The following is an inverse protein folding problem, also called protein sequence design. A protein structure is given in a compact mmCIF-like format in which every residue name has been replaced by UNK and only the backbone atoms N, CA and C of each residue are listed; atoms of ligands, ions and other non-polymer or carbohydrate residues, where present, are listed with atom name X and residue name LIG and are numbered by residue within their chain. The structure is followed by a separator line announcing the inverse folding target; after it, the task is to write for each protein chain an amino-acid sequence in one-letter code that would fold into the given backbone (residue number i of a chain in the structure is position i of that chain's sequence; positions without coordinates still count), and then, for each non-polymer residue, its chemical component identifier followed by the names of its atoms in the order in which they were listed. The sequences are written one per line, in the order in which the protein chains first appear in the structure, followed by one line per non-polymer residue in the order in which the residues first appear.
data_IF_380604335385
#
_entry.id   IF_380604335385
#
_cell.length_a   1.000
_cell.length_b   1.000
_cell.length_c   1.000
_cell.angle_alpha   90.00
_cell.angle_beta   90.00
_cell.angle_gamma   90.00
#
_symmetry.space_group_name_H-M   'P 1'
#
loop_
_entity.id
_entity.type
_entity.pdbx_description
1 polymer ?
#
# COMPACT_ATOMS: atom_id res chain seq x y z
N UNK A 1 34.33 49.51 1.83
CA UNK A 1 34.55 48.15 2.91
C UNK A 1 33.66 47.93 3.14
N UNK A 2 32.36 48.70 3.81
CA UNK A 2 30.85 48.34 4.16
C UNK A 2 30.13 47.58 3.51
N UNK A 3 30.02 47.64 2.21
CA UNK A 3 29.19 47.21 1.31
C UNK A 3 28.95 45.40 0.75
N UNK A 4 30.53 45.39 0.93
CA UNK A 4 30.59 43.97 0.53
C UNK A 4 30.48 43.46 2.27
N UNK A 5 30.51 43.83 3.29
CA UNK A 5 30.39 42.56 4.46
C UNK A 5 28.45 42.70 4.48
N UNK A 6 27.86 43.75 4.00
CA UNK A 6 26.44 43.82 4.04
C UNK A 6 25.60 42.60 2.99
N UNK A 7 26.29 42.68 1.74
CA UNK A 7 26.31 41.76 1.06
C UNK A 7 26.65 40.13 1.06
N UNK A 8 27.64 39.79 1.57
CA UNK A 8 28.10 38.82 2.37
C UNK A 8 27.25 37.93 3.70
N UNK A 9 26.70 38.93 4.43
CA UNK A 9 25.85 38.41 5.52
C UNK A 9 24.50 38.32 4.98
N UNK A 10 24.23 38.81 3.69
CA UNK A 10 23.04 38.15 3.18
C UNK A 10 22.96 37.07 2.23
N UNK A 11 23.89 36.76 1.86
CA UNK A 11 24.03 35.43 1.06
C UNK A 11 24.59 34.05 2.36
N UNK A 12 25.20 34.11 3.20
CA UNK A 12 25.41 33.41 4.42
C UNK A 12 23.79 33.24 5.01
N UNK A 13 23.18 33.78 5.61
CA UNK A 13 21.61 33.69 5.77
C UNK A 13 20.87 33.08 4.59
N UNK A 14 20.76 33.40 3.05
CA UNK A 14 20.07 32.52 2.04
C UNK A 14 20.80 31.10 2.21
N UNK A 15 22.04 31.00 2.61
CA UNK A 15 22.58 29.69 2.49
C UNK A 15 21.80 28.92 3.43
N UNK A 16 21.81 28.93 4.73
CA UNK A 16 21.52 28.91 6.26
C UNK A 16 20.22 28.53 5.79
N UNK A 17 19.48 29.30 5.62
CA UNK A 17 17.88 28.67 5.21
C UNK A 17 17.41 27.90 4.26
N UNK A 18 18.42 27.99 3.31
CA UNK A 18 18.16 26.62 2.04
C UNK A 18 18.52 25.70 2.39
N UNK A 19 19.75 25.65 3.49
CA UNK A 19 20.54 24.84 3.87
C UNK A 19 19.17 23.49 5.18
N UNK A 20 19.06 24.42 6.46
CA UNK A 20 17.96 24.01 6.66
C UNK A 20 16.57 23.63 6.24
N UNK A 21 16.13 24.34 5.11
CA UNK A 21 14.80 23.55 4.19
C UNK A 21 15.30 21.89 3.78
N UNK A 22 16.44 22.43 3.23
CA UNK A 22 16.67 20.90 2.50
C UNK A 22 17.29 19.54 3.58
N UNK A 23 17.81 20.24 4.81
CA UNK A 23 17.60 18.58 5.58
C UNK A 23 16.00 18.54 6.16
N UNK A 24 15.33 19.62 6.27
CA UNK A 24 14.33 19.50 6.64
C UNK A 24 12.90 18.68 5.75
N UNK A 25 13.43 18.72 4.40
CA UNK A 25 12.89 18.15 3.30
C UNK A 25 13.25 16.66 3.39
N UNK A 26 14.28 16.32 2.99
CA UNK A 26 15.25 15.21 3.44
C UNK A 26 14.79 14.29 4.62
N UNK A 27 14.14 14.63 5.99
CA UNK A 27 14.13 13.94 6.97
C UNK A 27 12.71 13.58 7.21
N UNK A 28 11.83 15.09 6.35
CA UNK A 28 10.35 14.41 5.80
C UNK A 28 10.51 13.51 5.28
N UNK A 29 11.15 13.47 3.66
CA UNK A 29 11.43 11.94 2.91
C UNK A 29 11.87 10.87 3.47
N UNK A 30 12.46 10.93 4.40
CA UNK A 30 13.08 9.38 5.01
C UNK A 30 12.21 9.32 5.63
N UNK A 31 11.38 9.73 6.82
CA UNK A 31 10.23 9.58 7.77
C UNK A 31 9.12 9.19 6.58
N UNK A 32 8.38 9.59 5.47
CA UNK A 32 7.73 9.27 4.88
C UNK A 32 7.96 7.92 4.10
N UNK A 33 9.13 7.83 3.62
CA UNK A 33 9.26 6.26 3.24
C UNK A 33 9.74 5.58 4.35
N UNK A 34 9.89 5.50 5.43
CA UNK A 34 10.21 4.71 6.97
C UNK A 34 8.63 4.22 7.34
N UNK A 35 7.33 5.41 7.43
CA UNK A 35 6.19 5.19 7.76
C UNK A 35 4.97 5.29 6.37
N UNK A 36 5.93 4.85 5.12
CA UNK A 36 4.68 4.55 4.23
C UNK A 36 3.79 4.06 4.26
N UNK A 37 3.55 2.71 4.94
CA UNK A 37 2.46 1.50 5.29
C UNK A 37 1.72 2.40 6.24
N UNK A 38 2.36 2.98 7.04
CA UNK A 38 1.48 3.43 8.12
C UNK A 38 0.66 4.68 7.76
N UNK A 39 1.05 5.64 7.23
CA UNK A 39 0.56 6.98 6.70
C UNK A 39 -0.43 6.75 5.39
N UNK A 40 -0.13 5.60 4.91
CA UNK A 40 -1.12 4.92 3.94
C UNK A 40 -2.34 4.64 4.68
N UNK A 41 -2.23 3.75 5.45
CA UNK A 41 -3.46 3.23 6.20
C UNK A 41 -3.76 4.04 7.10
N UNK A 42 -3.91 5.03 7.49
CA UNK A 42 -3.84 6.38 7.88
C UNK A 42 -4.42 7.24 7.50
N UNK A 43 -3.89 7.81 5.91
CA UNK A 43 -5.18 8.19 5.05
C UNK A 43 -6.52 7.72 4.46
N UNK A 44 -6.21 6.57 4.19
CA UNK A 44 -7.39 5.24 3.93
C UNK A 44 -8.36 5.17 5.28
N UNK A 45 -7.91 5.35 6.48
CA UNK A 45 -8.67 5.40 7.83
C UNK A 45 -9.55 6.70 7.76
N UNK A 46 -8.99 7.47 7.67
CA UNK A 46 -8.97 9.16 7.50
C UNK A 46 -9.69 9.52 6.11
N UNK A 47 -9.95 8.49 5.13
CA UNK A 47 -11.16 9.21 4.30
C UNK A 47 -10.44 10.02 3.10
N UNK A 48 -9.30 10.89 3.21
CA UNK A 48 -8.18 11.86 2.67
C UNK A 48 -7.45 11.15 1.48
N UNK A 49 -7.36 11.79 0.31
CA UNK A 49 -6.63 11.35 -0.97
C UNK A 49 -7.15 9.89 -1.37
N UNK A 50 -8.35 9.30 -1.24
CA UNK A 50 -8.49 8.39 -1.68
C UNK A 50 -8.84 7.80 -3.31
N UNK A 51 -9.19 8.86 -4.13
CA UNK A 51 -8.46 8.97 -5.52
C UNK A 51 -7.13 8.66 -5.67
N UNK A 52 -6.17 9.14 -4.59
CA UNK A 52 -4.65 9.08 -4.66
C UNK A 52 -3.87 7.66 -4.33
N UNK A 53 -4.49 7.11 -3.54
CA UNK A 53 -4.24 6.31 -2.85
C UNK A 53 -5.00 4.91 -3.71
N UNK A 54 -4.41 4.84 -4.90
CA UNK A 54 -5.19 3.74 -5.29
C UNK A 54 -5.01 2.11 -4.85
N UNK A 55 -6.12 1.86 -4.50
CA UNK A 55 -6.08 -0.20 -3.92
C UNK A 55 -5.25 -0.99 -5.36
N UNK A 56 -5.43 -0.48 -6.62
CA UNK A 56 -3.92 -0.72 -7.25
C UNK A 56 -2.61 -1.05 -6.79
N UNK A 57 -2.37 -0.01 -5.69
CA UNK A 57 -1.08 0.06 -5.10
C UNK A 57 -0.90 -0.83 -3.67
N UNK A 58 -1.69 -1.09 -3.50
CA UNK A 58 -1.85 -2.25 -2.22
C UNK A 58 -2.18 -3.49 -2.88
N UNK A 59 -2.58 -3.65 -3.31
CA UNK A 59 -3.26 -4.89 -4.21
C UNK A 59 -2.45 -5.19 -5.40
N UNK A 60 -1.58 -4.97 -5.57
CA UNK A 60 -0.60 -5.28 -7.32
C UNK A 60 0.45 -6.29 -6.78
N UNK A 61 0.59 -6.53 -5.40
CA UNK A 61 1.24 -8.08 -4.82
C UNK A 61 0.44 -9.21 -4.75
N UNK A 62 -1.02 -9.27 -4.97
CA UNK A 62 -2.11 -10.13 -4.71
C UNK A 62 -2.35 -10.31 -5.58
N UNK A 63 -2.39 -11.74 -6.02
CA UNK A 63 -2.48 -13.07 -7.09
C UNK A 63 -4.22 -13.16 -7.50
N UNK A 64 -4.84 -12.69 -6.19
CA UNK A 64 -6.47 -13.24 -6.27
C UNK A 64 -7.10 -11.81 -5.81
N UNK A 65 -8.57 -11.40 -6.18
CA UNK A 65 -9.33 -10.19 -5.80
C UNK A 65 -10.25 -10.59 -4.75
N UNK A 66 -10.53 -12.14 -4.70
CA UNK A 66 -11.47 -12.23 -3.71
C UNK A 66 -10.98 -13.41 -3.29
N UNK A 67 -11.39 -14.32 -1.75
CA UNK A 67 -11.02 -15.43 -1.08
C UNK A 67 -12.83 -15.89 -1.07
N UNK A 68 -13.17 -17.01 -2.09
CA UNK A 68 -14.59 -17.55 -1.52
C UNK A 68 -14.57 -18.91 -1.00
N UNK A 69 -14.79 -18.63 0.54
CA UNK A 69 -15.17 -19.79 1.86
C UNK A 69 -16.77 -20.05 1.87
N UNK A 70 -16.98 -21.19 1.47
CA UNK A 70 -18.38 -22.05 2.03
C UNK A 70 -18.07 -23.23 2.58
N UNK A 71 -19.88 -23.80 2.91
CA UNK A 71 -19.63 -24.86 3.77
C UNK A 71 -19.77 -25.95 2.33
N UNK A 72 -19.59 -27.59 2.95
CA UNK A 72 -19.68 -28.64 2.26
C UNK A 72 -20.79 -28.49 1.31
N UNK A 73 -21.87 -28.31 2.03
CA UNK A 73 -23.26 -28.51 1.32
C UNK A 73 -23.78 -27.73 0.95
N UNK A 74 -23.61 -26.34 -0.08
CA UNK A 74 -23.11 -25.57 -0.97
C UNK A 74 -22.41 -25.82 -1.71
N UNK A 75 -21.31 -26.74 -2.08
CA UNK A 75 -20.45 -27.33 -3.10
C UNK A 75 -20.78 -27.44 -4.27
N UNK A 76 -22.12 -27.87 -4.52
CA UNK A 76 -22.74 -27.91 -6.03
C UNK A 76 -22.87 -26.45 -6.13
N UNK A 77 -23.77 -25.87 -6.05
CA UNK A 77 -24.20 -24.96 -5.86
C UNK A 77 -22.68 -23.32 -5.99
N UNK A 78 -21.86 -23.72 -5.42
CA UNK A 78 -20.60 -22.80 -5.31
C UNK A 78 -20.12 -22.84 -6.69
N UNK A 79 -19.65 -24.26 -6.81
CA UNK A 79 -18.67 -24.35 -8.06
C UNK A 79 -19.01 -24.63 -9.52
N UNK A 80 -20.47 -24.84 -9.12
CA UNK A 80 -21.12 -25.24 -10.73
C UNK A 80 -21.73 -23.44 -11.20
N UNK A 81 -21.93 -22.86 -10.28
CA UNK A 81 -22.70 -21.72 -10.54
C UNK A 81 -22.52 -20.46 -9.99
N UNK A 82 -21.59 -20.18 -9.11
CA UNK A 82 -20.74 -18.88 -8.23
C UNK A 82 -19.73 -18.84 -8.69
N UNK A 83 -18.63 -19.82 -8.84
CA UNK A 83 -17.76 -19.71 -9.50
C UNK A 83 -17.34 -19.67 -10.94
N UNK A 84 -18.55 -19.87 -11.62
CA UNK A 84 -17.76 -19.91 -12.74
C UNK A 84 -18.51 -18.16 -13.49
N UNK A 85 -19.36 -17.66 -12.85
CA UNK A 85 -19.58 -16.05 -12.88
C UNK A 85 -18.88 -15.38 -12.11
N UNK A 86 -18.31 -15.36 -11.32
CA UNK A 86 -16.97 -14.78 -10.99
C UNK A 86 -16.02 -14.61 -11.28
N UNK A 87 -15.63 -15.78 -11.89
CA UNK A 87 -14.78 -15.68 -12.64
C UNK A 87 -14.34 -15.23 -13.68
N UNK A 88 -15.63 -14.57 -14.54
CA UNK A 88 -14.92 -13.95 -15.53
C UNK A 88 -14.65 -12.50 -15.66
N UNK A 89 -14.73 -11.98 -14.32
CA UNK A 89 -14.47 -10.72 -14.17
C UNK A 89 -13.11 -10.62 -12.88
N UNK A 90 -13.01 -11.63 -12.10
CA UNK A 90 -12.34 -11.58 -10.97
C UNK A 90 -11.80 -12.55 -10.49
N UNK A 91 -9.94 -12.27 -10.51
CA UNK A 91 -9.33 -13.89 -10.17
C UNK A 91 -9.62 -14.53 -8.31
N UNK A 92 -9.91 -15.27 -8.88
CA UNK A 92 -10.58 -15.94 -7.39
C UNK A 92 -9.45 -17.06 -6.73
N UNK A 93 -9.65 -17.08 -5.64
CA UNK A 93 -9.15 -17.98 -4.36
C UNK A 93 -10.01 -19.21 -3.91
N UNK A 94 -9.92 -20.37 -4.11
CA UNK A 94 -10.60 -21.36 -3.07
C UNK A 94 -10.01 -22.42 -2.80
N UNK A 95 -10.91 -23.14 -1.92
CA UNK A 95 -9.74 -24.27 -1.34
C UNK A 95 -9.34 -25.04 -2.01
N UNK A 96 -10.19 -25.56 -2.52
CA UNK A 96 -9.77 -26.99 -3.79
C UNK A 96 -9.26 -26.43 -5.03
N UNK A 97 -8.42 -25.61 -5.50
CA UNK A 97 -7.33 -25.45 -6.35
C UNK A 97 -5.72 -24.91 -5.89
N UNK A 98 -5.78 -24.63 -5.15
CA UNK A 98 -4.42 -23.99 -4.45
C UNK A 98 -3.61 -24.51 -3.41
N UNK A 99 -4.72 -25.50 -2.45
CA UNK A 99 -4.08 -26.10 -1.25
C UNK A 99 -2.82 -26.97 -2.13
N UNK A 100 -1.65 -26.68 -1.37
CA UNK A 100 -0.60 -27.60 -1.26
C UNK A 100 -0.81 -28.17 -0.15
N UNK A 101 -0.81 -29.17 0.41
CA UNK A 101 -0.88 -29.97 1.04
C UNK A 101 0.15 -29.76 2.14
N UNK A 102 0.29 -29.39 3.47
CA UNK A 102 1.51 -29.22 4.13
C UNK A 102 1.92 -28.06 5.10
N UNK A 103 1.18 -27.01 5.13
CA UNK A 103 1.52 -25.49 5.77
C UNK A 103 0.01 -25.13 6.47
N UNK A 104 0.55 -24.44 7.47
CA UNK A 104 -0.77 -23.97 8.32
C UNK A 104 -1.25 -22.71 7.57
N UNK A 105 -2.74 -23.45 8.00
CA UNK A 105 -4.16 -22.57 7.69
C UNK A 105 -3.94 -21.26 7.86
N UNK A 106 -3.73 -20.83 8.57
CA UNK A 106 -4.06 -19.52 8.90
C UNK A 106 -2.60 -18.42 8.30
N UNK A 107 -1.43 -18.91 8.10
CA UNK A 107 -0.51 -18.24 7.41
C UNK A 107 -0.94 -18.02 6.16
N UNK A 108 -1.49 -18.89 5.12
CA UNK A 108 -1.52 -18.65 3.30
C UNK A 108 -2.30 -17.42 3.36
N UNK A 109 -3.67 -17.69 4.20
CA UNK A 109 -4.74 -16.49 4.02
C UNK A 109 -4.27 -14.76 3.97
N UNK A 110 -2.88 -14.61 5.10
CA UNK A 110 -2.60 -13.43 5.10
C UNK A 110 -1.69 -13.18 3.71
N UNK A 111 -1.23 -14.55 3.48
CA UNK A 111 -0.42 -13.86 2.12
C UNK A 111 -0.53 -13.78 0.93
N UNK A 112 -1.83 -14.26 1.08
CA UNK A 112 -2.31 -14.67 -0.69
C UNK A 112 -3.64 -13.01 -0.55
N UNK A 113 -4.09 -12.38 0.60
CA UNK A 113 -4.96 -11.82 0.45
C UNK A 113 -3.96 -10.58 0.89
#
# INVERSE_FOLDING_TARGET
DFCSTTSTQHLIVVIIILGSLGVLFGLLVIMYYKYQHQIKVWLFAHGILLCWVSEEDIDQDKVYDAFVSYAEGDYGFVVHTLLPELEKSFRICHHLRDFIGGEWFAAQIYQKV
#
